data_IF_846021132375
#
_entry.id   IF_846021132375
#
_cell.length_a   1.000
_cell.length_b   1.000
_cell.length_c   1.000
_cell.angle_alpha   90.00
_cell.angle_beta   90.00
_cell.angle_gamma   90.00
#
_symmetry.space_group_name_H-M   'P 1'
#
loop_
_entity.id
_entity.type
_entity.pdbx_description
1 polymer ?
#
# COMPACT_ATOMS: atom_id res chain seq x y z
N UNK A 1 -5.76 -17.52 -19.16
CA UNK A 1 -5.91 -17.35 -17.50
C UNK A 1 -5.60 -15.66 -17.24
N UNK A 2 -6.64 -14.73 -18.08
CA UNK A 2 -6.72 -13.78 -18.30
C UNK A 2 -5.73 -12.89 -19.20
N UNK A 3 -5.35 -13.51 -19.98
CA UNK A 3 -4.55 -12.99 -21.46
C UNK A 3 -3.35 -12.87 -21.29
N UNK A 4 -2.36 -13.27 -20.11
CA UNK A 4 -1.07 -13.48 -19.50
C UNK A 4 -0.14 -14.20 -20.15
N UNK A 5 -0.60 -15.35 -20.56
CA UNK A 5 -0.46 -16.24 -21.46
C UNK A 5 -0.40 -16.42 -22.83
N UNK A 6 0.11 -15.82 -23.36
CA UNK A 6 -0.57 -15.95 -25.56
C UNK A 6 -0.22 -17.07 -25.54
N UNK A 7 0.49 -17.70 -25.77
CA UNK A 7 1.06 -19.07 -26.51
C UNK A 7 -0.38 -20.25 -26.23
N UNK A 8 -1.37 -19.90 -25.12
CA UNK A 8 -2.37 -20.68 -24.58
C UNK A 8 -3.49 -20.61 -25.01
N UNK A 9 -3.35 -19.05 -26.38
CA UNK A 9 -4.51 -18.58 -27.00
C UNK A 9 -5.15 -19.57 -27.43
N UNK A 10 -6.67 -20.08 -27.80
CA UNK A 10 -7.63 -21.01 -28.11
C UNK A 10 -7.55 -22.28 -27.72
N UNK A 11 -6.89 -23.04 -27.02
CA UNK A 11 -6.55 -24.03 -26.13
C UNK A 11 -7.27 -24.60 -25.37
N UNK A 12 -7.92 -25.75 -25.37
CA UNK A 12 -8.56 -26.39 -23.90
C UNK A 12 -7.33 -26.09 -22.52
N UNK A 13 -7.55 -25.92 -21.87
CA UNK A 13 -6.40 -25.78 -20.58
C UNK A 13 -7.31 -26.08 -19.17
N UNK A 14 -6.62 -26.91 -18.29
CA UNK A 14 -7.06 -27.25 -17.16
C UNK A 14 -5.84 -27.09 -16.03
N UNK A 15 -6.01 -26.82 -15.19
CA UNK A 15 -5.34 -26.56 -13.88
C UNK A 15 -5.35 -27.88 -13.01
N UNK A 16 -4.24 -28.68 -12.46
CA UNK A 16 -4.62 -29.66 -11.84
C UNK A 16 -3.94 -28.82 -10.30
N UNK A 17 -5.10 -29.19 -9.51
CA UNK A 17 -4.57 -28.74 -8.08
C UNK A 17 -4.15 -30.05 -7.25
N UNK A 18 -3.23 -29.93 -7.11
CA UNK A 18 -2.38 -31.41 -6.50
C UNK A 18 -2.73 -31.49 -5.08
N UNK A 19 -3.27 -30.33 -3.95
CA UNK A 19 -3.47 -30.55 -2.77
C UNK A 19 -4.08 -28.93 -1.91
N UNK A 20 -4.25 -28.97 -1.02
CA UNK A 20 -4.94 -27.92 0.29
C UNK A 20 -4.48 -27.87 1.86
N UNK A 21 -3.78 -28.92 2.26
CA UNK A 21 -2.95 -28.88 3.49
C UNK A 21 -1.67 -27.64 3.63
N UNK A 22 -2.25 -26.67 3.55
CA UNK A 22 -1.63 -25.17 3.79
C UNK A 22 -1.75 -24.93 5.33
N UNK A 23 -0.41 -24.59 6.05
CA UNK A 23 -0.82 -24.08 7.27
C UNK A 23 -1.39 -22.17 7.09
N UNK A 24 -2.22 -22.08 8.12
CA UNK A 24 -3.02 -20.49 7.58
C UNK A 24 -1.98 -19.59 8.07
N UNK A 25 -1.40 -19.42 8.81
CA UNK A 25 -0.03 -18.57 8.76
C UNK A 25 0.61 -18.22 7.55
N UNK A 26 0.79 -19.56 6.47
CA UNK A 26 1.33 -19.10 5.05
C UNK A 26 0.23 -18.76 4.16
N UNK A 27 -1.09 -19.11 4.45
CA UNK A 27 -2.13 -18.87 3.63
C UNK A 27 -2.38 -17.34 3.67
N UNK A 28 -2.27 -16.79 4.50
CA UNK A 28 -2.08 -15.19 5.45
C UNK A 28 -1.22 -14.87 4.29
N UNK A 29 -0.33 -15.01 4.39
CA UNK A 29 1.26 -14.69 3.73
C UNK A 29 0.83 -14.36 2.27
N UNK A 30 0.68 -15.47 1.73
CA UNK A 30 0.57 -15.57 0.37
C UNK A 30 -0.86 -14.25 0.19
N UNK A 31 -1.91 -14.39 0.51
CA UNK A 31 -2.49 -13.49 0.75
C UNK A 31 -2.62 -12.10 0.78
N UNK A 32 -2.07 -11.44 1.52
CA UNK A 32 -0.65 -10.17 1.62
C UNK A 32 -0.24 -9.90 0.58
N UNK A 33 1.04 -10.69 -0.13
CA UNK A 33 1.62 -10.66 -1.09
C UNK A 33 0.78 -10.68 -2.30
N UNK A 34 -0.55 -10.94 -1.92
CA UNK A 34 -1.43 -11.06 -3.57
C UNK A 34 -1.63 -9.49 -3.30
N UNK A 35 -2.53 -9.00 -2.40
CA UNK A 35 -2.74 -7.78 -2.22
C UNK A 35 -1.57 -6.90 -2.40
N UNK A 36 -0.19 -6.53 -2.11
CA UNK A 36 0.60 -5.64 -2.53
C UNK A 36 1.05 -5.83 -3.76
N UNK A 37 1.16 -6.91 -4.20
CA UNK A 37 0.83 -6.79 -5.78
C UNK A 37 -0.22 -6.57 -6.68
N UNK A 38 -1.42 -6.81 -6.50
CA UNK A 38 -1.92 -5.86 -7.12
C UNK A 38 -2.90 -4.61 -6.96
N UNK A 39 -1.65 -4.27 -5.80
CA UNK A 39 -1.72 -2.88 -5.14
C UNK A 39 -2.86 -2.31 -4.73
N UNK A 40 -3.36 -3.56 -4.16
CA UNK A 40 -4.97 -3.61 -2.95
C UNK A 40 -4.58 -3.25 -1.41
N UNK A 41 -3.15 -3.52 -1.36
CA UNK A 41 -2.59 -3.16 -0.43
C UNK A 41 -1.35 -2.35 -0.74
N UNK A 42 -1.10 -1.46 0.45
CA UNK A 42 0.08 -0.02 -0.04
C UNK A 42 0.99 0.46 1.31
N UNK A 43 1.75 0.41 1.56
CA UNK A 43 3.02 1.31 2.58
C UNK A 43 3.44 2.57 2.03
N UNK A 44 2.51 3.32 2.37
CA UNK A 44 3.31 5.27 2.04
C UNK A 44 4.15 5.68 3.12
N UNK A 45 5.71 5.81 3.06
CA UNK A 45 5.89 6.49 4.10
C UNK A 45 5.76 8.30 3.43
N UNK A 46 5.18 8.84 4.24
CA UNK A 46 4.99 10.01 4.25
C UNK A 46 5.93 10.92 5.55
N UNK A 47 6.32 12.27 4.98
CA UNK A 47 6.86 12.96 5.85
C UNK A 47 6.47 13.90 5.60
N UNK A 48 6.49 14.82 7.16
CA UNK A 48 5.38 15.56 7.88
C UNK A 48 5.96 16.22 8.95
N UNK A 49 5.61 17.68 9.30
CA UNK A 49 6.31 18.41 10.05
C UNK A 49 5.84 17.80 11.83
N UNK A 50 6.53 17.88 12.46
CA UNK A 50 6.48 17.54 13.96
C UNK A 50 5.47 19.03 15.16
N UNK A 51 4.23 18.34 14.40
CA UNK A 51 3.21 19.29 15.51
C UNK A 51 1.80 18.89 15.57
N UNK A 52 1.09 19.27 16.64
CA UNK A 52 -0.16 18.96 16.65
C UNK A 52 -1.29 19.66 15.65
N UNK A 53 -1.52 17.82 14.97
CA UNK A 53 -2.71 18.32 13.60
C UNK A 53 -2.41 18.06 12.74
N UNK A 54 -0.56 18.03 12.45
CA UNK A 54 -0.06 17.45 11.29
C UNK A 54 -0.35 15.92 10.31
N UNK A 55 -0.51 14.61 11.44
CA UNK A 55 -1.00 13.88 11.33
C UNK A 55 -2.61 14.12 11.01
N UNK A 56 -3.27 15.01 11.37
CA UNK A 56 -4.88 14.82 11.10
C UNK A 56 -4.66 16.04 9.53
N UNK A 57 -4.23 16.70 9.21
CA UNK A 57 -3.69 17.04 7.71
C UNK A 57 -3.39 15.82 6.70
N UNK A 58 -2.57 14.97 6.86
CA UNK A 58 -2.28 14.05 6.34
C UNK A 58 -3.37 13.06 5.96
N UNK A 59 -4.52 12.53 7.12
CA UNK A 59 -5.57 11.50 7.72
C UNK A 59 -6.59 12.70 6.59
N UNK A 60 -6.52 13.36 6.55
CA UNK A 60 -7.79 14.56 5.72
C UNK A 60 -7.71 14.25 4.21
N UNK A 61 -6.55 14.49 3.60
CA UNK A 61 -6.33 14.11 2.19
C UNK A 61 -6.64 12.61 2.00
N UNK A 62 -6.00 11.88 2.83
CA UNK A 62 -6.30 10.26 2.40
C UNK A 62 -7.88 10.35 2.57
N UNK A 63 -8.55 10.45 3.59
CA UNK A 63 -9.62 10.39 3.78
C UNK A 63 -11.04 10.96 2.63
N UNK A 64 -10.40 12.09 1.88
CA UNK A 64 -11.04 12.70 0.48
C UNK A 64 -10.76 11.93 -0.55
N UNK A 65 -10.20 11.00 -0.23
CA UNK A 65 -9.52 10.02 -1.67
C UNK A 65 -10.38 8.29 -1.12
N UNK A 66 -11.12 8.68 -0.19
CA UNK A 66 -11.42 7.02 0.18
C UNK A 66 -10.58 5.61 0.65
N UNK A 67 -9.02 6.57 1.24
CA UNK A 67 -8.27 5.31 1.20
C UNK A 67 -8.73 5.03 2.99
N UNK A 68 -8.74 3.71 3.12
CA UNK A 68 -9.20 2.69 4.37
C UNK A 68 -7.52 2.43 4.93
N UNK A 69 -7.32 3.05 5.92
CA UNK A 69 -6.18 3.06 6.90
C UNK A 69 -6.43 1.91 7.48
N UNK A 70 -5.06 1.03 7.75
CA UNK A 70 -5.30 -0.18 8.46
C UNK A 70 -3.95 0.01 9.74
N UNK A 71 -2.95 0.39 9.23
CA UNK A 71 -2.16 0.81 10.51
C UNK A 71 -1.51 2.19 10.17
N UNK A 72 -0.42 2.46 11.07
CA UNK A 72 -0.11 3.78 11.23
C UNK A 72 1.58 3.22 12.46
N UNK A 73 2.88 3.66 11.77
CA UNK A 73 3.43 3.39 12.43
C UNK A 73 4.45 4.70 12.14
N UNK A 74 4.87 5.08 13.34
CA UNK A 74 5.75 6.67 13.62
C UNK A 74 6.95 6.22 14.37
N UNK A 75 8.20 6.43 13.73
CA UNK A 75 9.39 6.25 14.28
C UNK A 75 10.05 7.71 14.57
N UNK A 76 10.06 7.68 15.73
CA UNK A 76 10.80 9.40 16.30
C UNK A 76 12.41 9.55 16.31
N UNK A 77 12.92 8.20 16.52
CA UNK A 77 14.41 8.00 16.77
C UNK A 77 15.02 7.29 15.32
N UNK A 78 14.50 6.79 14.49
CA UNK A 78 15.57 6.56 13.41
C UNK A 78 15.62 7.01 11.92
N UNK A 79 14.21 8.10 11.87
CA UNK A 79 14.85 8.76 10.48
C UNK A 79 15.73 9.66 10.75
N UNK A 80 16.69 9.51 9.56
CA UNK A 80 17.77 11.14 9.83
C UNK A 80 16.80 12.55 8.99
N UNK A 81 15.92 12.39 9.44
CA UNK A 81 15.24 13.91 9.07
C UNK A 81 15.71 15.32 10.33
N UNK A 82 15.87 16.18 9.29
CA UNK A 82 16.05 17.48 10.02
C UNK A 82 15.17 17.44 11.19
N UNK A 83 15.69 18.78 12.35
CA UNK A 83 15.11 18.80 13.20
C UNK A 83 13.56 19.48 13.03
N UNK A 84 12.81 18.99 13.48
CA UNK A 84 11.26 19.28 13.48
C UNK A 84 10.31 18.81 12.18
N UNK A 85 11.06 17.53 11.44
CA UNK A 85 10.56 16.70 10.47
C UNK A 85 10.50 15.36 11.16
N UNK A 86 9.20 14.78 10.41
CA UNK A 86 8.98 13.29 11.43
C UNK A 86 8.75 12.31 10.08
N UNK A 87 8.36 10.93 9.62
CA UNK A 87 8.11 10.27 8.64
C UNK A 87 7.06 9.43 9.52
N UNK A 88 6.09 8.78 9.22
CA UNK A 88 5.14 8.32 9.42
C UNK A 88 4.84 6.76 8.43
N UNK A 89 4.77 5.91 8.44
CA UNK A 89 4.62 4.66 7.57
C UNK A 89 2.79 4.52 7.50
N UNK A 90 2.21 4.92 6.85
CA UNK A 90 0.51 4.62 6.56
C UNK A 90 0.50 3.15 6.08
N UNK A 91 0.11 2.40 6.10
CA UNK A 91 -0.65 1.17 5.44
C UNK A 91 -2.10 1.22 5.57
N UNK A 92 -2.58 0.88 3.79
CA UNK A 92 -3.69 1.42 3.45
C UNK A 92 -4.05 0.48 2.43
N UNK A 93 -5.16 -0.03 2.59
CA UNK A 93 -5.96 -0.62 1.95
C UNK A 93 -6.42 0.05 -0.06
N UNK A 94 -6.29 -0.40 -0.97
CA UNK A 94 -6.25 0.35 -2.22
C UNK A 94 -7.35 -0.52 -3.28
N UNK A 95 -7.64 0.45 -4.13
CA UNK A 95 -8.42 -0.47 -5.44
C UNK A 95 -7.71 -0.67 -6.62
N UNK A 96 -6.23 -0.52 -6.64
CA UNK A 96 -5.02 -0.89 -7.23
C UNK A 96 -4.66 0.00 -7.64
N UNK A 97 -3.26 0.05 -8.86
CA UNK A 97 -2.56 0.69 -9.02
C UNK A 97 -2.33 2.65 -9.21
N UNK A 98 -3.98 2.24 -9.96
CA UNK A 98 -4.41 4.02 -10.30
C UNK A 98 -4.76 4.72 -9.17
N UNK A 99 -5.22 4.41 -7.71
CA UNK A 99 -6.01 4.65 -6.85
C UNK A 99 -4.51 5.43 -6.01
N UNK A 100 -3.79 4.40 -5.65
CA UNK A 100 -2.04 4.82 -5.34
C UNK A 100 -1.70 5.75 -5.77
N UNK A 101 -2.11 5.61 -7.37
CA UNK A 101 -1.34 6.95 -8.21
C UNK A 101 -2.12 8.73 -7.55
N UNK A 102 -2.78 8.38 -7.61
CA UNK A 102 -3.92 9.43 -7.22
C UNK A 102 -3.63 9.67 -5.76
N UNK A 103 -3.57 8.96 -4.72
CA UNK A 103 -3.17 9.42 -2.92
C UNK A 103 -1.88 9.87 -3.16
N UNK A 104 -1.00 9.12 -3.85
CA UNK A 104 0.46 9.98 -4.13
C UNK A 104 0.48 11.49 -4.69
N UNK A 105 -0.59 11.67 -5.56
CA UNK A 105 -0.74 12.73 -6.10
C UNK A 105 -1.28 13.96 -5.08
N UNK A 106 -2.28 13.86 -4.35
CA UNK A 106 -3.00 14.35 -3.68
C UNK A 106 -2.10 14.75 -2.69
N UNK A 107 -1.12 13.76 -1.61
CA UNK A 107 -0.32 14.10 -1.13
C UNK A 107 0.58 15.18 -1.39
N UNK A 108 1.44 14.81 -2.69
CA UNK A 108 2.32 15.64 -3.00
C UNK A 108 1.70 17.42 -3.28
N UNK A 109 0.42 17.37 -3.66
CA UNK A 109 -0.49 18.71 -3.47
C UNK A 109 -0.83 19.38 -2.65
N UNK A 110 -0.87 18.33 -1.56
CA UNK A 110 -0.47 18.96 -0.67
C UNK A 110 0.22 19.80 0.62
N UNK A 111 1.95 19.46 -0.46
CA UNK A 111 3.07 19.75 -0.15
C UNK A 111 4.09 18.61 1.21
N UNK A 112 2.93 16.72 0.94
CA UNK A 112 3.73 16.17 1.87
C UNK A 112 4.40 14.85 0.74
N UNK A 113 5.99 15.15 1.19
CA UNK A 113 6.63 14.08 0.22
C UNK A 113 6.38 12.68 0.70
N UNK A 114 6.29 11.64 -0.18
CA UNK A 114 6.09 10.38 -0.06
C UNK A 114 6.60 9.21 -0.92
N UNK A 115 7.05 7.96 -0.16
CA UNK A 115 7.59 7.21 -1.15
C UNK A 115 7.13 5.72 -0.36
N UNK A 116 6.94 4.90 -1.48
CA UNK A 116 6.12 3.24 -1.63
C UNK A 116 7.51 2.99 -0.60
N UNK A 117 6.93 2.05 0.27
CA UNK A 117 7.89 0.98 1.02
C UNK A 117 7.52 -0.13 0.31
N UNK A 118 6.41 -0.67 0.68
CA UNK A 118 6.11 -2.00 -0.11
C UNK A 118 5.16 -2.32 -1.24
#
# INVERSE_FOLDING_TARGET
INHKVQQLAGKNVAVVICGGNIDVTLLSRIIERGLVKDGRLVRLRVHLPDYPGALHKVTGVLAQHRANILETSYDRAYYGVNLGDTAIDITMETRGPEHIAELRSALEAAGYANERVL
#
